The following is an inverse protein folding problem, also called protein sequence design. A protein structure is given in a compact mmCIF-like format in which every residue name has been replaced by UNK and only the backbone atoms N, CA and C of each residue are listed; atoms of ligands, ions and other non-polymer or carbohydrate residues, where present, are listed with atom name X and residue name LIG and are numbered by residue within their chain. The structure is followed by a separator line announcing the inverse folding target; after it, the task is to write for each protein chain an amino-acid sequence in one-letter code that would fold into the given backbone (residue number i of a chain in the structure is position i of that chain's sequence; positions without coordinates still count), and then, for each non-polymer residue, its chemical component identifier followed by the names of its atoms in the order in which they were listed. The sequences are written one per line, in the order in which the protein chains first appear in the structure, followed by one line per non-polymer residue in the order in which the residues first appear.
data_IF_947201308707
#
_entry.id   IF_947201308707
#
_cell.length_a   1.000
_cell.length_b   1.000
_cell.length_c   1.000
_cell.angle_alpha   90.00
_cell.angle_beta   90.00
_cell.angle_gamma   90.00
#
_symmetry.space_group_name_H-M   'P 1'
#
loop_
_entity.id
_entity.type
_entity.pdbx_description
1 polymer ?
#
# COMPACT_ATOMS: atom_id res chain seq x y z
N UNK A 1 -2.46 -26.02 7.57
CA UNK A 1 -2.99 -24.73 6.88
C UNK A 1 -2.43 -24.32 5.08
N UNK A 2 -3.82 -24.43 4.77
CA UNK A 2 -3.65 -24.59 3.06
C UNK A 2 -3.07 -22.94 2.45
N UNK A 3 -2.27 -23.11 2.04
CA UNK A 3 -2.09 -21.75 0.77
C UNK A 3 -3.29 -21.27 0.24
N UNK A 4 -3.69 -20.03 -0.19
CA UNK A 4 -4.75 -19.90 -0.38
C UNK A 4 -4.40 -20.08 -2.13
N UNK A 5 -4.25 -21.56 -2.26
CA UNK A 5 -4.91 -22.00 -3.80
C UNK A 5 -5.98 -21.52 -4.21
N UNK A 6 -5.59 -20.41 -5.32
CA UNK A 6 -7.13 -20.49 -6.38
C UNK A 6 -7.65 -21.21 -6.81
N UNK A 7 -8.01 -22.53 -6.50
CA UNK A 7 -8.65 -23.86 -6.56
C UNK A 7 -10.02 -23.57 -7.15
N UNK A 8 -10.58 -22.41 -6.49
CA UNK A 8 -12.01 -21.76 -7.08
C UNK A 8 -11.88 -21.43 -8.02
N UNK A 9 -11.08 -21.57 -9.14
CA UNK A 9 -11.18 -21.11 -10.81
C UNK A 9 -10.34 -22.10 -11.78
N UNK A 10 -11.03 -23.21 -11.84
CA UNK A 10 -10.36 -24.02 -12.86
C UNK A 10 -10.20 -23.44 -14.33
N UNK A 11 -10.05 -22.06 -14.55
CA UNK A 11 -9.99 -21.38 -15.55
C UNK A 11 -10.25 -19.80 -15.18
N UNK A 12 -9.28 -19.13 -15.32
CA UNK A 12 -9.28 -17.55 -15.44
C UNK A 12 -10.35 -17.19 -16.58
N UNK A 13 -11.32 -16.49 -15.67
CA UNK A 13 -12.58 -15.34 -16.75
C UNK A 13 -11.59 -14.67 -17.97
N UNK A 14 -12.02 -14.82 -18.83
CA UNK A 14 -11.69 -14.10 -19.94
C UNK A 14 -11.20 -12.90 -20.04
N UNK A 15 -9.87 -12.76 -20.26
CA UNK A 15 -9.50 -11.54 -20.56
C UNK A 15 -8.51 -11.22 -19.14
N UNK A 16 -8.80 -11.98 -18.08
CA UNK A 16 -7.83 -11.86 -16.78
C UNK A 16 -6.29 -12.53 -17.41
N UNK A 17 -5.47 -11.53 -15.74
CA UNK A 17 -3.92 -12.81 -16.15
C UNK A 17 -3.85 -12.81 -14.79
N UNK A 18 -2.70 -13.57 -14.58
CA UNK A 18 -1.95 -13.75 -13.64
C UNK A 18 -0.33 -12.74 -13.62
N UNK A 19 -0.30 -11.70 -12.45
CA UNK A 19 1.28 -10.59 -13.12
C UNK A 19 1.84 -11.26 -11.15
N UNK A 20 3.11 -10.66 -11.61
CA UNK A 20 3.65 -10.30 -10.21
C UNK A 20 3.46 -8.93 -9.53
N UNK A 21 3.35 -9.15 -8.34
CA UNK A 21 3.14 -7.30 -7.55
C UNK A 21 4.23 -6.84 -8.36
N UNK A 22 5.25 -7.16 -8.68
CA UNK A 22 6.69 -6.19 -9.46
C UNK A 22 5.91 -5.90 -10.72
N UNK A 23 5.37 -6.19 -11.48
CA UNK A 23 5.38 -5.96 -12.62
C UNK A 23 3.65 -5.10 -12.75
N UNK A 24 3.58 -4.76 -11.48
CA UNK A 24 1.85 -4.18 -11.16
C UNK A 24 2.31 -2.49 -11.60
N UNK A 25 3.78 -2.00 -10.50
CA UNK A 25 3.81 -0.55 -10.35
C UNK A 25 5.35 -0.56 -10.20
N UNK A 26 6.13 0.56 -10.02
CA UNK A 26 7.10 0.94 -9.51
C UNK A 26 6.81 1.01 -7.91
N UNK A 27 7.87 0.68 -7.35
CA UNK A 27 8.19 0.64 -6.20
C UNK A 27 9.16 1.59 -5.31
N UNK A 28 8.89 2.71 -5.22
CA UNK A 28 10.29 3.95 -4.85
C UNK A 28 10.04 3.56 -2.90
N UNK A 29 11.35 3.03 -2.61
CA UNK A 29 11.70 2.74 -0.91
C UNK A 29 11.65 4.35 -0.20
N UNK A 30 11.19 4.60 0.88
CA UNK A 30 11.48 6.29 1.62
C UNK A 30 12.86 6.02 1.64
N UNK A 31 13.00 7.22 2.54
CA UNK A 31 14.78 7.63 3.04
C UNK A 31 14.65 7.12 4.48
N UNK A 32 16.21 6.90 4.87
CA UNK A 32 16.16 6.70 5.92
C UNK A 32 16.71 8.13 6.62
N UNK A 33 15.63 8.45 7.25
CA UNK A 33 15.83 9.88 8.37
C UNK A 33 16.97 9.87 9.36
N UNK A 34 17.64 10.04 9.51
CA UNK A 34 18.61 10.60 10.94
C UNK A 34 17.97 11.38 11.88
N UNK A 35 17.94 11.04 13.54
CA UNK A 35 17.65 12.36 14.25
C UNK A 35 17.97 13.59 14.54
N UNK A 36 19.20 13.73 13.70
CA UNK A 36 19.75 14.86 13.18
C UNK A 36 19.32 15.40 12.40
N UNK A 37 18.77 15.13 11.47
CA UNK A 37 17.82 15.52 10.53
C UNK A 37 16.45 16.47 10.99
N UNK A 38 16.32 15.50 12.30
CA UNK A 38 14.85 16.00 12.61
C UNK A 38 14.40 17.16 13.23
N UNK A 39 13.31 18.26 12.88
CA UNK A 39 13.01 19.27 13.63
C UNK A 39 11.49 19.29 13.91
N UNK A 40 11.40 20.55 14.43
CA UNK A 40 10.05 20.83 14.83
C UNK A 40 9.38 21.49 13.90
N UNK A 41 10.00 22.08 12.47
CA UNK A 41 9.46 22.88 11.49
C UNK A 41 9.76 21.97 10.18
N UNK A 42 8.94 22.56 9.20
CA UNK A 42 8.93 21.74 7.83
C UNK A 42 8.30 20.88 7.56
N UNK A 43 8.46 20.18 6.60
CA UNK A 43 7.73 19.04 6.00
C UNK A 43 7.41 18.12 7.24
N UNK A 44 6.72 17.24 7.11
CA UNK A 44 6.58 15.97 8.21
C UNK A 44 7.08 14.88 7.26
N UNK A 45 7.72 13.91 8.28
CA UNK A 45 8.36 12.85 7.77
C UNK A 45 7.34 11.67 8.49
N UNK A 46 6.86 11.33 7.33
CA UNK A 46 5.45 10.24 7.30
C UNK A 46 6.30 8.83 7.97
N UNK A 47 6.29 8.09 9.27
CA UNK A 47 6.47 6.63 9.70
C UNK A 47 4.94 6.07 9.85
N UNK A 48 5.67 4.45 9.20
CA UNK A 48 4.06 3.80 10.15
C UNK A 48 3.62 3.93 10.69
N UNK A 49 3.78 4.50 12.04
CA UNK A 49 2.51 5.23 13.14
C UNK A 49 2.14 6.08 12.60
N UNK A 50 2.39 6.95 12.03
CA UNK A 50 1.29 7.79 11.44
C UNK A 50 0.77 7.44 10.17
N UNK A 51 0.97 6.56 9.62
CA UNK A 51 -0.18 5.71 8.66
C UNK A 51 -1.66 4.68 9.88
N UNK A 52 -0.67 4.85 10.74
CA UNK A 52 -1.60 3.70 11.88
C UNK A 52 -2.37 4.92 12.74
N UNK A 53 -2.01 5.77 13.19
CA UNK A 53 -2.32 6.57 14.16
C UNK A 53 -2.21 8.04 13.63
N UNK A 54 -3.46 9.24 13.16
CA UNK A 54 -3.19 9.89 12.65
C UNK A 54 -2.72 11.30 13.41
N UNK A 55 -2.77 10.47 15.18
CA UNK A 55 -2.61 11.78 16.62
C UNK A 55 -1.04 11.01 17.04
N UNK A 56 -0.80 10.39 16.23
CA UNK A 56 1.09 10.13 16.25
C UNK A 56 1.58 11.52 16.34
N UNK A 57 2.72 11.54 16.96
CA UNK A 57 4.23 12.08 17.21
C UNK A 57 4.34 12.42 15.54
N UNK A 58 4.45 13.49 14.83
CA UNK A 58 4.65 13.70 13.45
C UNK A 58 6.64 14.47 13.79
N UNK A 59 7.57 13.72 13.34
CA UNK A 59 8.88 14.42 13.04
C UNK A 59 9.14 15.28 11.83
N UNK A 60 9.58 16.18 11.54
CA UNK A 60 9.85 17.12 10.41
C UNK A 60 11.11 17.79 10.06
N UNK A 61 11.17 17.50 8.73
CA UNK A 61 12.72 18.49 8.47
C UNK A 61 12.00 19.45 7.62
N UNK A 62 13.69 20.52 7.68
CA UNK A 62 13.68 21.64 6.59
C UNK A 62 14.41 21.54 5.85
N UNK A 63 14.82 20.50 5.61
CA UNK A 63 16.00 20.23 3.96
C UNK A 63 15.15 19.77 3.10
N UNK A 64 15.88 20.12 1.92
CA UNK A 64 15.17 19.48 0.65
C UNK A 64 15.99 18.38 0.47
N UNK A 65 15.12 17.10 0.01
CA UNK A 65 15.85 16.22 -0.53
C UNK A 65 14.80 15.74 -1.84
N UNK A 66 15.26 14.83 -2.43
CA UNK A 66 15.09 14.37 -3.86
C UNK A 66 13.43 14.06 -4.02
N UNK A 67 12.96 14.30 -4.88
CA UNK A 67 11.70 14.58 -5.12
C UNK A 67 11.11 13.06 -5.34
N UNK A 68 11.30 11.95 -5.72
CA UNK A 68 11.22 10.72 -5.27
C UNK A 68 10.36 10.40 -3.52
N UNK A 69 11.36 10.97 -2.56
CA UNK A 69 10.45 10.66 -1.57
C UNK A 69 9.46 11.79 -1.25
N UNK A 70 8.77 12.85 -1.89
CA UNK A 70 8.19 13.79 -1.49
C UNK A 70 6.84 12.81 -2.16
N UNK A 71 5.66 12.82 -0.87
CA UNK A 71 4.65 12.74 -1.27
C UNK A 71 3.74 13.77 -1.09
N UNK A 72 2.50 13.19 -1.85
CA UNK A 72 1.37 14.10 -2.33
C UNK A 72 -0.14 13.35 -1.80
N UNK A 73 -0.68 14.18 -1.57
CA UNK A 73 -2.31 13.93 -1.53
C UNK A 73 -2.57 13.25 -2.44
N UNK A 74 -2.95 11.98 -2.58
CA UNK A 74 -3.28 10.64 -3.11
C UNK A 74 -2.53 9.89 -4.02
N UNK A 75 -1.24 9.87 -2.68
CA UNK A 75 -0.70 8.71 -3.20
C UNK A 75 -0.96 7.67 -2.65
N UNK A 76 -0.43 6.28 -3.43
CA UNK A 76 -0.34 5.41 -3.23
C UNK A 76 0.68 4.37 -2.28
N UNK A 77 0.46 4.14 -0.72
CA UNK A 77 1.78 3.49 -0.23
C UNK A 77 1.28 2.44 0.30
N UNK A 78 2.59 1.43 1.02
CA UNK A 78 2.54 0.04 1.33
C UNK A 78 4.02 0.37 2.29
N UNK A 79 3.05 -0.09 3.28
CA UNK A 79 4.00 -0.25 4.72
C UNK A 79 4.93 -1.89 5.12
N UNK A 80 6.17 -2.02 4.36
CA UNK A 80 6.35 -3.36 4.15
C UNK A 80 7.16 -3.74 5.29
N UNK A 81 6.99 -2.86 6.66
CA UNK A 81 7.80 -3.61 7.78
C UNK A 81 6.78 -3.11 9.17
N UNK A 82 7.20 -3.93 10.13
CA UNK A 82 6.49 -3.66 11.42
C UNK A 82 5.01 -4.02 11.27
N UNK A 83 4.58 -3.44 11.03
CA UNK A 83 2.83 -3.69 10.09
C UNK A 83 2.54 -3.26 9.13
N UNK A 84 2.31 -4.30 8.64
CA UNK A 84 1.92 -4.23 7.09
C UNK A 84 0.77 -3.59 6.64
N UNK A 85 0.72 -3.09 5.61
CA UNK A 85 -0.59 -2.40 5.13
C UNK A 85 -0.31 -0.85 3.86
N UNK A 86 -1.63 -1.39 3.41
CA UNK A 86 -1.64 0.14 2.60
C UNK A 86 -2.77 1.20 2.69
N UNK A 87 -2.36 2.36 2.31
CA UNK A 87 -2.80 3.70 2.18
C UNK A 87 -2.93 4.24 1.08
N UNK A 88 -4.22 5.15 0.90
CA UNK A 88 -3.84 6.21 0.51
C UNK A 88 -3.80 7.19 1.23
N UNK A 89 -3.03 8.46 0.99
CA UNK A 89 -2.19 9.56 1.78
C UNK A 89 -2.88 10.41 1.43
N UNK A 90 -3.80 10.87 2.56
CA UNK A 90 -4.54 12.25 2.58
C UNK A 90 -4.59 13.33 3.34
N UNK A 91 -3.17 13.35 3.55
CA UNK A 91 -2.60 14.64 3.81
C UNK A 91 -1.97 15.73 3.23
N UNK A 92 -1.02 16.46 3.42
CA UNK A 92 -0.78 17.30 2.60
C UNK A 92 0.84 16.62 2.07
N UNK A 93 1.42 17.78 1.92
CA UNK A 93 3.06 17.08 1.34
C UNK A 93 3.92 16.92 2.34
N UNK A 94 4.50 15.33 2.09
CA UNK A 94 5.32 14.92 3.44
C UNK A 94 6.71 14.39 2.55
N UNK A 95 7.96 14.13 3.30
CA UNK A 95 8.87 13.21 3.24
C UNK A 95 8.51 11.02 3.64
N UNK A 96 8.30 10.87 2.59
CA UNK A 96 8.29 9.32 2.90
C UNK A 96 9.42 8.61 3.74
N UNK A 97 9.68 8.23 5.00
CA UNK A 97 10.26 7.33 5.50
C UNK A 97 10.67 5.64 4.85
N UNK A 98 11.28 5.55 5.52
CA UNK A 98 12.09 4.35 5.41
C UNK A 98 11.32 2.85 5.75
N UNK A 99 10.87 1.88 4.97
CA UNK A 99 10.06 0.86 5.00
C UNK A 99 8.36 1.10 4.73
N UNK A 100 8.64 2.07 4.02
CA UNK A 100 7.15 2.65 3.02
C UNK A 100 7.39 2.27 1.84
N UNK A 101 6.93 2.19 0.36
CA UNK A 101 6.98 2.92 -0.73
C UNK A 101 6.09 3.12 -1.57
N UNK A 102 6.12 4.27 -1.65
CA UNK A 102 5.46 4.82 -2.49
C UNK A 102 5.13 4.19 -3.92
N UNK A 103 4.49 3.67 -3.81
CA UNK A 103 3.64 3.18 -4.79
C UNK A 103 3.00 3.31 -6.47
N UNK A 104 3.62 3.84 -7.55
CA UNK A 104 3.21 4.45 -9.01
C UNK A 104 2.76 3.27 -9.80
N UNK A 105 1.40 3.03 -9.69
CA UNK A 105 0.87 2.00 -10.85
C UNK A 105 1.37 2.59 -12.33
N UNK A 106 1.72 1.42 -12.86
CA UNK A 106 1.30 1.37 -14.08
C UNK A 106 0.40 1.60 -15.09
N UNK A 107 0.29 2.15 -16.76
CA UNK A 107 -1.01 2.83 -17.28
C UNK A 107 -1.86 1.18 -17.05
N UNK A 108 -1.91 0.37 -16.78
CA UNK A 108 -2.58 -0.56 -17.37
C UNK A 108 -3.80 -1.46 -15.99
N UNK A 109 -3.26 -0.15 -14.61
CA UNK A 109 -3.31 -0.88 -13.34
C UNK A 109 -3.70 0.34 -12.71
N UNK A 110 -5.57 0.14 -12.60
CA UNK A 110 -6.08 1.63 -11.72
C UNK A 110 -5.40 1.40 -10.21
N UNK A 111 -5.02 2.55 -9.50
CA UNK A 111 -4.56 2.54 -8.17
C UNK A 111 -5.24 2.20 -7.38
N UNK A 112 -6.81 2.91 -7.29
CA UNK A 112 -7.59 2.49 -6.42
C UNK A 112 -7.65 0.50 -6.24
N UNK A 113 -8.26 -0.22 -7.32
CA UNK A 113 -7.69 -1.45 -7.25
C UNK A 113 -6.45 -2.08 -7.02
N UNK A 114 -5.71 -1.25 -6.87
CA UNK A 114 -4.16 -1.91 -6.75
C UNK A 114 -4.39 -1.85 -4.99
N UNK A 115 -4.95 -0.70 -4.50
CA UNK A 115 -5.03 -0.28 -3.10
C UNK A 115 -5.96 -1.30 -2.39
N UNK A 116 -6.85 -1.87 -3.18
CA UNK A 116 -7.64 -2.88 -2.89
C UNK A 116 -7.02 -4.34 -2.75
N UNK A 117 -6.42 -4.55 -3.94
CA UNK A 117 -6.07 -5.95 -4.10
C UNK A 117 -4.80 -5.79 -2.61
N UNK A 118 -3.94 -5.28 -2.80
CA UNK A 118 -2.74 -5.23 -1.82
C UNK A 118 -3.72 -5.24 -0.12
N UNK A 119 -5.07 -4.89 0.21
CA UNK A 119 -5.57 -4.79 1.55
C UNK A 119 -6.21 -5.95 1.38
N UNK A 120 -6.21 -6.99 0.66
CA UNK A 120 -7.01 -8.23 0.57
C UNK A 120 -5.83 -9.15 0.55
N UNK A 121 -4.70 -8.90 0.25
CA UNK A 121 -3.54 -9.83 0.04
C UNK A 121 -2.63 -9.79 1.44
N UNK A 122 -3.15 -8.89 2.60
CA UNK A 122 -1.54 -8.68 3.36
C UNK A 122 -1.50 -10.09 4.32
N UNK A 123 -2.66 -10.50 4.59
CA UNK A 123 -2.27 -12.26 4.77
C UNK A 123 -1.30 -12.89 4.74
N UNK A 124 -1.37 -12.49 3.03
CA UNK A 124 -0.20 -13.52 1.91
C UNK A 124 1.05 -12.53 2.43
N UNK A 125 0.89 -11.37 2.24
CA UNK A 125 2.32 -10.65 2.64
C UNK A 125 2.98 -11.61 4.09
N UNK A 126 1.92 -11.82 5.11
CA UNK A 126 2.27 -11.80 6.54
C UNK A 126 2.99 -13.26 6.20
N UNK A 127 2.47 -14.13 5.51
CA UNK A 127 2.84 -15.69 5.52
C UNK A 127 4.62 -15.97 4.56
N UNK A 128 4.21 -14.76 3.33
CA UNK A 128 5.27 -14.91 3.35
C UNK A 128 6.93 -13.94 4.34
N UNK A 129 6.46 -13.25 4.91
CA UNK A 129 7.51 -12.36 5.80
C UNK A 129 8.22 -13.65 6.90
N UNK A 130 9.35 -13.54 6.87
CA UNK A 130 10.45 -14.58 7.76
C UNK A 130 10.85 -13.90 9.29
N UNK A 131 10.29 -14.25 10.42
CA UNK A 131 11.75 -14.64 11.37
C UNK A 131 10.64 -13.91 12.78
N UNK A 132 11.40 -14.41 13.63
CA UNK A 132 10.92 -14.49 14.78
C UNK A 132 10.98 -12.83 15.47
N UNK A 133 9.41 -12.20 15.85
CA UNK A 133 9.39 -11.37 16.57
C UNK A 133 8.95 -9.60 15.69
N UNK A 134 9.30 -9.17 14.48
CA UNK A 134 8.82 -8.59 13.63
C UNK A 134 8.53 -8.75 11.92
N UNK A 135 7.38 -8.45 12.00
CA UNK A 135 6.79 -8.83 10.74
C UNK A 135 7.85 -8.06 9.44
N UNK A 136 8.52 -8.32 8.68
CA UNK A 136 9.33 -7.86 7.58
C UNK A 136 9.17 -8.58 6.25
N UNK A 137 8.75 -8.11 5.12
CA UNK A 137 8.85 -8.54 3.41
C UNK A 137 9.58 -8.01 3.20
N UNK A 138 10.88 -8.97 2.78
CA UNK A 138 11.77 -8.20 1.66
C UNK A 138 11.39 -7.83 0.22
N UNK A 139 11.90 -6.48 -0.36
CA UNK A 139 11.09 -6.57 -1.61
C UNK A 139 10.88 -7.35 -2.46
N UNK A 140 12.21 -8.15 -2.70
CA UNK A 140 12.12 -9.31 -3.72
C UNK A 140 10.76 -10.28 -3.05
N UNK A 141 10.51 -10.84 -2.11
CA UNK A 141 9.32 -11.58 -1.86
C UNK A 141 8.39 -10.68 -2.33
N UNK A 142 8.31 -9.29 -1.88
CA UNK A 142 6.87 -8.90 -2.04
C UNK A 142 6.55 -8.26 -3.32
N UNK A 143 7.78 -8.40 -4.19
CA UNK A 143 7.87 -8.59 -5.84
C UNK A 143 7.66 -9.89 -6.87
N UNK A 144 7.20 -10.90 -5.77
CA UNK A 144 7.17 -11.93 -6.81
C UNK A 144 5.80 -12.55 -6.32
N UNK A 145 5.19 -11.95 -5.43
CA UNK A 145 4.06 -12.17 -4.64
C UNK A 145 2.65 -12.60 -5.98
N UNK A 146 1.91 -13.13 -6.28
CA UNK A 146 0.90 -13.11 -7.83
C UNK A 146 0.31 -12.84 -7.24
N UNK A 147 -0.60 -11.75 -8.31
CA UNK A 147 -1.61 -10.85 -8.47
C UNK A 147 -2.68 -11.10 -9.87
N UNK A 148 -3.67 -10.96 -9.23
CA UNK A 148 -5.12 -11.48 -10.14
C UNK A 148 -5.13 -10.03 -10.96
N UNK A 149 -4.82 -9.65 -12.43
CA UNK A 149 -5.41 -8.72 -13.44
C UNK A 149 -6.54 -8.88 -14.44
N UNK A 150 -7.49 -8.09 -13.36
CA UNK A 150 -8.45 -7.99 -14.30
C UNK A 150 -8.54 -7.07 -16.01
N UNK A 151 -9.26 -7.02 -17.06
CA UNK A 151 -8.72 -5.94 -17.73
C UNK A 151 -9.43 -4.58 -17.07
N UNK A 152 -8.66 -3.51 -17.42
CA UNK A 152 -9.04 -1.96 -16.89
C UNK A 152 -10.42 -1.55 -16.56
N UNK A 153 -11.21 -1.75 -17.56
CA UNK A 153 -12.58 -1.59 -17.29
C UNK A 153 -13.32 -1.88 -16.44
N UNK A 154 -12.82 -3.53 -15.75
CA UNK A 154 -13.31 -4.48 -14.91
C UNK A 154 -12.44 -4.18 -13.51
N UNK A 155 -11.34 -3.51 -13.78
CA UNK A 155 -11.04 -3.30 -12.58
C UNK A 155 -11.41 -1.64 -11.61
N UNK A 156 -11.95 -0.94 -12.47
CA UNK A 156 -13.03 0.19 -12.24
C UNK A 156 -13.93 -0.01 -11.87
N UNK A 157 -15.00 -1.13 -12.81
CA UNK A 157 -15.58 -1.62 -12.03
C UNK A 157 -16.14 -2.36 -10.52
N UNK A 158 -15.12 -2.56 -10.07
CA UNK A 158 -14.54 -3.84 -9.54
C UNK A 158 -14.05 -2.80 -7.83
N UNK A 159 -13.67 -2.16 -8.18
CA UNK A 159 -13.48 -0.41 -7.10
C UNK A 159 -14.71 0.10 -6.86
N UNK A 160 -15.63 0.70 -7.94
CA UNK A 160 -16.93 1.12 -7.86
C UNK A 160 -18.13 0.17 -6.85
N UNK A 161 -17.98 -1.23 -7.07
CA UNK A 161 -18.47 -1.60 -6.15
C UNK A 161 -18.43 -2.19 -4.90
N UNK A 162 -16.95 -2.12 -4.96
CA UNK A 162 -16.45 -2.29 -3.39
C UNK A 162 -16.71 -0.95 -2.30
N UNK A 163 -16.38 0.34 -3.31
CA UNK A 163 -16.64 1.62 -2.51
C UNK A 163 -18.17 1.78 -2.19
N UNK A 164 -18.95 1.46 -3.17
CA UNK A 164 -20.73 1.49 -2.61
C UNK A 164 -20.93 0.62 -1.59
N UNK A 165 -20.01 -0.31 -1.61
CA UNK A 165 -20.64 -1.25 0.02
C UNK A 165 -20.05 -1.13 1.15
N UNK A 166 -18.64 -0.44 1.18
CA UNK A 166 -18.04 0.25 2.17
C UNK A 166 -19.03 1.71 2.21
N UNK A 167 -19.89 2.61 1.40
CA UNK A 167 -20.32 3.15 2.17
C UNK A 167 -21.95 3.12 2.27
N UNK A 168 -22.76 1.88 2.23
CA UNK A 168 -23.41 1.16 3.00
C UNK A 168 -23.50 1.09 4.38
N UNK A 169 -21.76 0.15 4.36
CA UNK A 169 -22.01 -0.43 5.59
C UNK A 169 -21.42 0.46 6.77
N UNK A 170 -20.74 1.79 5.91
CA UNK A 170 -20.36 2.90 7.30
C UNK A 170 -21.77 3.49 7.58
N UNK A 171 -22.73 3.81 6.43
CA UNK A 171 -24.42 4.46 6.94
C UNK A 171 -25.23 3.42 8.00
N UNK A 172 -25.07 2.10 8.09
CA UNK A 172 -25.38 1.17 8.68
C UNK A 172 -24.90 1.47 9.97
N UNK A 173 -23.54 1.94 10.18
CA UNK A 173 -22.65 1.70 11.87
C UNK A 173 -22.85 3.30 12.13
N UNK A 174 -23.26 3.61 11.14
CA UNK A 174 -23.28 5.24 12.21
C UNK A 174 -24.66 5.25 12.62
N UNK A 175 -25.74 4.57 12.42
CA UNK A 175 -27.25 4.68 12.64
C UNK A 175 -27.51 3.53 14.45
N UNK A 176 -26.77 2.95 14.70
CA UNK A 176 -26.36 2.00 15.13
C UNK A 176 -25.65 2.62 16.76
#
# INVERSE_FOLDING_TARGET
FRSCDNAHYTQLPKGWAIIKVGDAAIYVNGRAFKPEEWNNKGLPIIRIQNLNDAAAHYNYSCDVYEDKYLIHKGDLLFAWAASLGTYIWNGNEAWLNQHIFKVIPYPFMDKKFLYYAFKSMISDFITQSHGSGMVHITKKQFENITLLLPPLDEQKRIVQTLERYYKQIDAIMENL
#
